data_IF_511221687972
#
_entry.id   IF_511221687972
#
_cell.length_a   1.000
_cell.length_b   1.000
_cell.length_c   1.000
_cell.angle_alpha   90.00
_cell.angle_beta   90.00
_cell.angle_gamma   90.00
#
_symmetry.space_group_name_H-M   'P 1'
#
loop_
_entity.id
_entity.type
_entity.pdbx_description
1 polymer ?
#
# COMPACT_ATOMS: atom_id res chain seq x y z
N UNK A 1 -4.39 15.87 20.17
CA UNK A 1 -4.02 14.97 19.36
C UNK A 1 -2.62 13.58 19.21
N UNK A 2 -3.88 12.54 19.35
CA UNK A 2 -3.12 11.39 19.01
C UNK A 2 -2.27 11.40 17.77
N UNK A 3 -0.77 11.24 18.08
CA UNK A 3 -0.26 11.58 16.66
C UNK A 3 -0.21 9.67 16.76
N UNK A 4 -0.79 10.19 15.05
CA UNK A 4 -0.75 8.79 14.32
C UNK A 4 0.68 8.62 14.09
N UNK A 5 0.90 7.61 13.61
CA UNK A 5 2.58 6.87 13.05
C UNK A 5 1.26 5.59 12.09
N UNK A 6 1.72 6.05 10.91
CA UNK A 6 1.20 4.99 9.77
C UNK A 6 2.51 4.31 8.76
N UNK A 7 2.21 2.92 8.97
CA UNK A 7 2.67 2.07 8.15
C UNK A 7 2.09 1.63 7.27
N UNK A 8 2.84 1.02 6.09
CA UNK A 8 2.59 0.48 5.38
C UNK A 8 3.20 -1.28 5.43
N UNK A 9 2.58 -2.26 6.14
CA UNK A 9 2.95 -3.70 6.48
C UNK A 9 2.53 -5.07 5.87
N UNK A 10 3.20 -5.84 5.31
CA UNK A 10 3.15 -6.95 4.56
C UNK A 10 4.61 -7.87 4.17
N UNK A 11 4.03 -9.11 3.80
CA UNK A 11 5.11 -9.68 2.82
C UNK A 11 5.74 -9.16 2.22
N UNK A 12 7.25 -9.41 2.39
CA UNK A 12 8.60 -8.83 1.41
C UNK A 12 8.17 -8.43 -0.16
N UNK A 13 7.72 -9.64 -0.67
CA UNK A 13 7.13 -10.06 -2.12
C UNK A 13 6.50 -8.74 -2.32
N UNK A 14 5.89 -8.05 -1.58
CA UNK A 14 4.91 -7.25 -1.91
C UNK A 14 3.44 -7.29 -1.97
N UNK A 15 3.01 -8.27 -1.65
CA UNK A 15 1.45 -8.50 -2.28
C UNK A 15 0.64 -8.37 -1.27
N UNK A 16 -0.60 -7.97 -0.79
CA UNK A 16 -1.30 -8.30 0.62
C UNK A 16 -1.17 -7.16 1.50
N UNK A 17 -0.26 -5.85 1.15
CA UNK A 17 0.18 -4.96 2.09
C UNK A 17 -1.15 -4.14 2.40
N UNK A 18 -1.01 -3.87 3.93
CA UNK A 18 -2.13 -3.62 4.71
C UNK A 18 -1.67 -1.66 5.57
N UNK A 19 -2.49 -0.69 5.38
CA UNK A 19 -1.84 0.19 6.31
C UNK A 19 -2.28 0.28 8.08
N UNK A 20 -1.39 0.39 8.62
CA UNK A 20 -1.45 0.06 10.18
C UNK A 20 -1.06 1.16 11.36
N UNK A 21 -1.97 1.46 12.17
CA UNK A 21 -1.50 2.95 12.78
C UNK A 21 -0.93 2.33 14.01
N UNK A 22 0.27 2.24 14.63
CA UNK A 22 0.61 1.94 15.59
C UNK A 22 2.43 2.89 15.63
N UNK A 23 2.49 2.79 17.36
CA UNK A 23 3.84 3.80 17.38
C UNK A 23 5.18 3.68 17.82
N UNK A 24 4.78 2.38 16.83
CA UNK A 24 6.23 1.56 16.21
C UNK A 24 6.72 0.83 15.29
N UNK A 25 7.43 0.57 14.36
CA UNK A 25 7.49 -0.66 13.74
C UNK A 25 7.22 -2.23 13.86
N UNK A 26 7.98 -2.53 15.19
CA UNK A 26 7.49 -3.57 15.79
C UNK A 26 5.89 -3.66 16.18
N UNK A 27 5.72 -3.08 16.28
CA UNK A 27 3.76 -3.22 17.39
C UNK A 27 3.14 -2.76 15.61
N UNK A 28 3.49 -2.52 14.55
CA UNK A 28 3.21 -2.48 13.17
C UNK A 28 2.71 -4.04 12.65
N UNK A 29 4.33 -4.66 12.92
CA UNK A 29 4.50 -6.06 12.56
C UNK A 29 3.35 -6.49 13.04
N UNK A 30 3.54 -6.59 14.43
CA UNK A 30 2.61 -7.19 15.72
C UNK A 30 1.50 -7.63 15.34
N UNK A 31 0.76 -5.79 14.78
CA UNK A 31 -0.81 -6.03 14.94
C UNK A 31 -0.90 -6.68 13.22
N UNK A 32 -0.34 -6.78 12.52
CA UNK A 32 -0.38 -7.16 10.91
C UNK A 32 -0.66 -8.85 11.69
N UNK A 33 0.17 -9.49 12.10
CA UNK A 33 0.57 -10.84 12.90
C UNK A 33 -0.94 -11.17 13.24
N UNK A 34 -1.28 -10.50 13.88
CA UNK A 34 -2.65 -10.75 14.70
C UNK A 34 -3.89 -11.25 14.31
N UNK A 35 -3.69 -9.53 12.95
CA UNK A 35 -5.37 -10.29 12.07
C UNK A 35 -5.14 -10.54 10.84
N UNK A 36 -3.76 -11.34 10.62
CA UNK A 36 -3.55 -12.48 10.09
C UNK A 36 -3.66 -13.64 10.53
N UNK A 37 -3.90 -13.62 11.73
CA UNK A 37 -4.25 -15.50 12.84
C UNK A 37 -2.61 -16.10 12.77
N UNK A 38 -1.57 -15.26 12.83
CA UNK A 38 -0.38 -15.58 13.13
C UNK A 38 0.32 -15.83 14.49
N UNK A 39 0.56 -17.20 14.81
CA UNK A 39 0.54 -17.12 16.37
C UNK A 39 2.24 -16.84 16.37
N UNK A 40 3.15 -16.80 15.47
CA UNK A 40 4.18 -15.64 16.19
C UNK A 40 4.53 -14.78 14.75
N UNK A 41 5.05 -14.01 15.12
CA UNK A 41 5.50 -12.48 13.90
C UNK A 41 6.35 -13.53 13.10
N UNK A 42 6.18 -13.21 11.74
CA UNK A 42 6.76 -13.70 10.39
C UNK A 42 7.76 -13.08 9.99
N UNK A 43 8.95 -13.49 9.71
CA UNK A 43 10.62 -12.76 9.56
C UNK A 43 10.43 -11.88 8.35
N UNK A 44 9.30 -12.77 7.28
CA UNK A 44 9.13 -12.12 5.85
C UNK A 44 8.15 -11.00 5.90
N UNK A 45 7.41 -10.56 7.37
CA UNK A 45 6.68 -9.41 7.37
C UNK A 45 7.84 -8.13 7.79
N UNK A 46 6.88 -7.34 6.55
CA UNK A 46 7.95 -6.16 6.65
C UNK A 46 6.93 -4.81 7.18
N UNK A 47 7.43 -3.85 7.32
CA UNK A 47 6.59 -2.75 7.88
C UNK A 47 7.52 -1.18 7.42
N UNK A 48 7.06 -0.39 6.52
CA UNK A 48 7.56 0.35 6.17
C UNK A 48 6.44 1.97 6.27
N UNK A 49 7.46 2.79 7.19
CA UNK A 49 7.24 3.99 7.36
C UNK A 49 6.59 5.04 6.83
N UNK A 50 5.65 5.86 6.54
CA UNK A 50 4.55 6.29 5.76
C UNK A 50 4.55 7.55 6.60
N UNK A 51 5.54 8.23 6.33
CA UNK A 51 5.24 9.63 7.44
C UNK A 51 4.02 10.70 6.90
N UNK A 52 3.69 10.84 5.36
CA UNK A 52 2.93 11.66 4.88
C UNK A 52 1.69 10.76 5.08
N UNK A 53 1.06 9.72 5.60
CA UNK A 53 0.05 9.50 5.78
C UNK A 53 -0.75 9.46 7.19
N UNK A 54 0.24 9.91 8.44
CA UNK A 54 -0.51 10.12 9.48
C UNK A 54 -1.16 11.51 9.57
N UNK A 55 -1.54 12.12 8.95
CA UNK A 55 -1.85 13.51 8.77
C UNK A 55 -3.18 12.96 7.68
N UNK A 56 -3.61 11.99 6.96
CA UNK A 56 -4.48 11.46 6.02
C UNK A 56 -5.69 10.88 6.93
N UNK A 57 -7.00 11.71 6.71
CA UNK A 57 -8.24 11.12 7.48
C UNK A 57 -8.46 9.57 6.85
N UNK A 58 -7.72 9.01 5.89
CA UNK A 58 -8.18 8.15 5.22
C UNK A 58 -6.67 7.77 3.91
N UNK A 59 -6.15 6.26 4.11
CA UNK A 59 -5.43 6.09 2.84
C UNK A 59 -6.15 5.50 1.59
N UNK A 60 -6.01 6.31 0.87
CA UNK A 60 -6.59 5.60 -0.81
C UNK A 60 -5.25 4.90 -1.45
N UNK A 61 -5.57 4.33 -2.75
CA UNK A 61 -4.85 3.98 -3.65
C UNK A 61 -4.00 4.84 -4.20
N UNK A 62 -4.25 5.94 -4.63
CA UNK A 62 -3.41 6.37 -4.88
C UNK A 62 -2.32 7.16 -4.13
N UNK A 63 -2.45 7.35 -2.60
CA UNK A 63 -1.68 7.55 -1.71
C UNK A 63 -0.68 6.23 -1.71
N UNK A 64 -0.97 4.91 -1.40
CA UNK A 64 -0.02 3.85 -2.08
C UNK A 64 0.72 3.88 -3.09
N UNK A 65 -0.19 4.16 -4.27
CA UNK A 65 1.00 4.72 -5.56
C UNK A 65 2.02 5.85 -4.99
N UNK A 66 1.95 6.92 -4.61
CA UNK A 66 2.76 8.04 -4.46
C UNK A 66 3.39 7.53 -3.51
N UNK A 67 3.13 6.56 -2.59
CA UNK A 67 4.08 5.66 -1.13
C UNK A 67 5.10 5.10 -1.77
N UNK A 68 5.09 4.88 -3.42
CA UNK A 68 5.66 3.74 -3.93
C UNK A 68 5.63 2.40 -3.67
N UNK A 69 4.39 2.09 -3.49
CA UNK A 69 4.17 0.75 -3.38
C UNK A 69 2.76 0.76 -4.32
N UNK A 70 2.26 -0.47 -4.64
CA UNK A 70 1.30 -1.77 -5.54
C UNK A 70 0.13 -1.11 -4.67
N UNK A 71 -0.78 -1.05 -6.07
CA UNK A 71 -2.41 -0.96 -5.14
C UNK A 71 -3.27 -1.28 -6.07
N UNK A 72 -4.33 -2.03 -6.07
CA UNK A 72 -5.53 -2.14 -6.76
C UNK A 72 -5.88 -1.54 -8.11
N UNK A 73 -5.81 -1.61 -9.19
CA UNK A 73 -6.39 -0.88 -10.17
C UNK A 73 -7.92 -0.50 -10.16
N UNK A 74 -8.28 0.44 -10.35
CA UNK A 74 -9.86 0.56 -10.44
C UNK A 74 -10.49 -0.19 -11.55
N UNK A 75 -10.08 -0.35 -12.95
CA UNK A 75 -10.55 -0.95 -13.96
C UNK A 75 -10.43 -2.34 -14.25
N UNK A 76 -9.49 -3.56 -14.23
CA UNK A 76 -9.01 -4.34 -14.01
C UNK A 76 -8.98 -5.20 -12.21
N UNK A 77 -8.94 -4.46 -11.37
CA UNK A 77 -8.62 -5.21 -10.53
C UNK A 77 -7.22 -5.72 -10.24
N UNK A 78 -6.56 -6.05 -11.11
CA UNK A 78 -4.87 -6.19 -11.20
C UNK A 78 -3.93 -5.15 -10.49
N UNK A 79 -2.72 -5.56 -9.90
CA UNK A 79 -1.80 -4.46 -9.53
C UNK A 79 -1.61 -3.60 -10.17
N UNK A 80 -1.70 -2.33 -9.55
CA UNK A 80 -1.29 -1.32 -10.11
C UNK A 80 -0.14 -0.85 -9.47
N UNK A 81 1.41 -0.55 -10.02
CA UNK A 81 2.26 -0.10 -9.70
C UNK A 81 3.07 1.02 -10.33
N UNK A 82 3.92 2.13 -9.95
CA UNK A 82 4.08 3.28 -10.88
C UNK A 82 5.26 2.87 -11.73
N UNK A 83 5.94 1.91 -11.13
CA UNK A 83 7.67 0.92 -11.73
C UNK A 83 6.53 0.29 -12.94
N UNK A 84 5.86 -0.02 -13.20
CA UNK A 84 5.70 -0.59 -14.31
C UNK A 84 4.33 -0.28 -14.85
N UNK A 85 4.64 1.44 -14.93
CA UNK A 85 3.42 2.28 -15.95
C UNK A 85 2.03 2.71 -15.43
N UNK A 86 1.75 2.13 -14.08
CA UNK A 86 0.12 2.69 -13.85
C UNK A 86 0.28 4.14 -13.34
N UNK A 87 -0.41 4.70 -13.44
CA UNK A 87 -0.84 6.29 -12.92
C UNK A 87 -1.98 6.60 -12.30
N UNK A 88 -2.09 7.41 -11.49
CA UNK A 88 -3.10 8.10 -11.04
C UNK A 88 -3.77 9.40 -11.58
N UNK A 89 -4.78 8.40 -11.91
CA UNK A 89 -6.23 9.38 -13.12
C UNK A 89 -7.48 9.76 -12.04
N UNK A 90 -7.64 11.31 -12.02
CA UNK A 90 -8.66 11.38 -10.57
C UNK A 90 -8.42 10.77 -9.71
N UNK A 91 -7.54 10.68 -9.00
CA UNK A 91 -6.95 10.26 -7.74
C UNK A 91 -7.40 8.75 -7.50
N UNK A 92 -7.52 8.01 -8.91
CA UNK A 92 -7.48 6.49 -8.81
C UNK A 92 -5.87 5.79 -9.62
N UNK A 93 -5.76 4.63 -8.67
CA UNK A 93 -4.24 3.71 -9.45
C UNK A 93 -5.19 3.04 -10.78
N UNK A 94 -4.39 3.62 -12.25
CA UNK A 94 -4.68 2.67 -13.22
C UNK A 94 -3.56 2.17 -13.67
N UNK A 95 -3.50 0.81 -13.86
CA UNK A 95 -2.42 -0.02 -14.06
C UNK A 95 -1.79 0.16 -15.67
N UNK A 96 -0.63 -0.07 -15.71
CA UNK A 96 0.04 -0.11 -17.63
C UNK A 96 -0.46 -0.55 -18.32
N UNK A 97 -1.14 -1.56 -17.97
CA UNK A 97 -1.71 -2.71 -19.08
C UNK A 97 -3.33 -1.65 -19.85
N UNK A 98 -3.90 -1.35 -19.00
CA UNK A 98 -5.40 -0.21 -19.05
C UNK A 98 -4.92 0.47 -19.26
N UNK A 99 -4.24 1.52 -19.05
CA UNK A 99 -3.38 2.86 -20.07
C UNK A 99 -3.01 2.36 -20.96
N UNK A 100 -2.22 0.86 -21.53
CA UNK A 100 -1.90 1.04 -22.70
C UNK A 100 -2.98 0.50 -23.92
N UNK A 101 -4.32 -0.44 -23.37
CA UNK A 101 -5.05 -0.72 -24.32
C UNK A 101 -6.40 0.39 -24.51
N UNK A 102 -5.92 0.96 -23.65
CA UNK A 102 -6.77 3.01 -23.80
C UNK A 102 -5.96 3.97 -24.88
N UNK A 103 -4.84 3.52 -25.11
CA UNK A 103 -3.96 4.47 -25.81
C UNK A 103 -3.51 5.90 -24.79
N UNK A 104 -3.48 5.12 -24.18
CA UNK A 104 -2.88 6.54 -23.42
C UNK A 104 -1.34 6.46 -23.08
N UNK A 105 -0.71 5.34 -23.25
CA UNK A 105 0.78 5.11 -23.56
C UNK A 105 0.93 4.37 -24.43
N UNK A 106 2.33 4.15 -24.99
CA UNK A 106 2.73 3.27 -26.17
C UNK A 106 3.31 2.02 -25.63
#
# INVERSE_FOLDING_TARGET
MTDRMMWAVGPDDGEGWEAINAQTEAGARAQWAEQNGEDELPDWVVALRQEAWDELPEITGADWLRAGLGHTCVECQELAYLAFGARIIDGQPICGECLKEQGEIA
#
